data_IF_332936594498
#
_entry.id   IF_332936594498
#
_cell.length_a   1.000
_cell.length_b   1.000
_cell.length_c   1.000
_cell.angle_alpha   90.00
_cell.angle_beta   90.00
_cell.angle_gamma   90.00
#
_symmetry.space_group_name_H-M   'P 1'
#
loop_
_entity.id
_entity.type
_entity.pdbx_description
1 polymer ?
#
# COMPACT_ATOMS: atom_id res chain seq x y z
N UNK A 1 -3.18 -52.80 -13.76
CA UNK A 1 -2.36 -51.53 -14.22
C UNK A 1 -2.05 -50.27 -12.97
N UNK A 2 -0.84 -49.93 -12.55
CA UNK A 2 -1.05 -48.22 -11.90
C UNK A 2 -0.66 -47.50 -13.14
N UNK A 3 -1.14 -46.50 -13.07
CA UNK A 3 -0.77 -45.57 -14.22
C UNK A 3 0.54 -44.58 -14.12
N UNK A 4 0.81 -44.04 -14.60
CA UNK A 4 2.43 -43.65 -14.81
C UNK A 4 2.11 -42.22 -13.63
N UNK A 5 3.42 -41.95 -13.34
CA UNK A 5 3.26 -40.58 -12.43
C UNK A 5 2.79 -39.49 -12.99
N UNK A 6 2.11 -38.72 -12.51
CA UNK A 6 1.79 -37.48 -13.19
C UNK A 6 2.65 -37.06 -12.58
N UNK A 7 3.87 -36.79 -13.32
CA UNK A 7 4.76 -35.61 -12.85
C UNK A 7 4.68 -34.27 -13.25
N UNK A 8 4.24 -33.65 -12.24
CA UNK A 8 4.10 -32.29 -12.10
C UNK A 8 5.00 -31.38 -12.85
N UNK A 9 4.15 -30.18 -13.38
CA UNK A 9 4.74 -29.26 -13.76
C UNK A 9 6.39 -29.32 -13.81
N UNK A 10 7.62 -29.10 -14.69
CA UNK A 10 8.69 -28.82 -14.66
C UNK A 10 9.21 -27.37 -14.11
N UNK A 11 10.63 -26.77 -14.46
CA UNK A 11 10.87 -26.02 -13.59
C UNK A 11 10.39 -24.82 -14.62
N UNK A 12 10.21 -25.06 -15.68
CA UNK A 12 9.77 -23.42 -16.63
C UNK A 12 8.64 -23.69 -17.06
N UNK A 13 7.51 -24.57 -16.21
CA UNK A 13 6.40 -24.21 -16.26
C UNK A 13 5.48 -23.12 -16.41
N UNK A 14 4.74 -22.21 -16.24
CA UNK A 14 4.21 -21.06 -16.14
C UNK A 14 3.47 -21.12 -14.83
N UNK A 15 2.83 -22.58 -14.50
CA UNK A 15 2.41 -22.21 -12.85
C UNK A 15 3.74 -21.93 -12.10
N UNK A 16 4.65 -23.07 -12.13
CA UNK A 16 5.63 -23.00 -11.54
C UNK A 16 6.43 -21.49 -11.17
N UNK A 17 6.42 -20.56 -12.67
CA UNK A 17 6.82 -19.23 -12.52
C UNK A 17 5.69 -18.07 -11.92
N UNK A 18 4.50 -18.36 -11.48
CA UNK A 18 3.67 -17.81 -11.25
C UNK A 18 3.80 -17.81 -9.74
N UNK A 19 3.62 -19.14 -9.24
CA UNK A 19 4.11 -19.56 -8.01
C UNK A 19 5.31 -18.68 -7.19
N UNK A 20 6.70 -18.41 -7.98
CA UNK A 20 7.41 -18.33 -7.93
C UNK A 20 7.39 -16.75 -7.71
N UNK A 21 6.67 -16.00 -8.38
CA UNK A 21 6.11 -14.28 -8.33
C UNK A 21 5.29 -14.51 -7.15
N UNK A 22 4.60 -15.29 -7.13
CA UNK A 22 3.55 -14.92 -5.71
C UNK A 22 4.29 -15.07 -4.08
N UNK A 23 5.58 -15.65 -4.03
CA UNK A 23 5.97 -16.20 -3.38
C UNK A 23 7.19 -15.20 -3.57
N UNK A 24 6.90 -14.61 -4.19
CA UNK A 24 8.33 -13.16 -3.57
C UNK A 24 7.67 -11.88 -3.73
N UNK A 25 6.42 -11.69 -4.44
CA UNK A 25 5.43 -10.61 -3.34
C UNK A 25 4.93 -10.80 -2.01
N UNK A 26 4.96 -11.92 -1.79
CA UNK A 26 4.65 -12.24 -0.68
C UNK A 26 5.85 -11.93 0.45
N UNK A 27 6.89 -12.63 0.14
CA UNK A 27 8.25 -11.82 0.97
C UNK A 27 8.53 -10.34 0.92
N UNK A 28 8.45 -9.71 -0.12
CA UNK A 28 8.56 -8.30 -0.54
C UNK A 28 7.32 -7.61 0.42
N UNK A 29 6.08 -8.04 0.73
CA UNK A 29 4.79 -7.43 1.15
C UNK A 29 5.41 -7.81 2.95
N UNK A 30 5.64 -9.46 3.31
CA UNK A 30 6.07 -9.13 4.59
C UNK A 30 7.55 -8.16 5.19
N UNK A 31 8.45 -7.97 4.21
CA UNK A 31 9.69 -7.28 4.62
C UNK A 31 9.00 -6.07 4.41
N UNK A 32 7.88 -5.39 3.68
CA UNK A 32 7.53 -4.17 3.95
C UNK A 32 6.72 -3.83 5.13
N UNK A 33 5.98 -4.86 5.41
CA UNK A 33 4.55 -5.02 7.15
C UNK A 33 5.77 -4.67 8.23
N UNK A 34 7.29 -5.30 8.23
CA UNK A 34 8.22 -5.26 9.04
C UNK A 34 8.37 -4.46 9.65
N UNK A 35 9.00 -3.29 8.33
CA UNK A 35 9.15 -2.24 8.77
C UNK A 35 8.38 -1.24 8.56
N UNK A 36 7.49 -1.33 8.69
CA UNK A 36 6.02 -0.02 8.85
C UNK A 36 6.24 0.53 9.87
N UNK A 37 6.67 -0.26 11.16
CA UNK A 37 6.20 0.93 12.44
C UNK A 37 7.35 1.60 12.18
N UNK A 38 8.27 1.65 12.05
CA UNK A 38 9.61 2.15 12.08
C UNK A 38 9.27 3.52 10.70
N UNK A 39 8.82 2.99 10.05
CA UNK A 39 8.34 4.21 9.00
C UNK A 39 7.19 5.09 9.58
N UNK A 40 6.10 4.12 10.39
CA UNK A 40 5.41 5.64 10.41
C UNK A 40 5.89 6.17 11.99
N UNK A 41 6.58 5.53 12.69
CA UNK A 41 7.73 6.57 13.26
C UNK A 41 8.58 7.69 12.87
N UNK A 42 8.79 7.32 11.68
CA UNK A 42 9.62 8.38 11.20
C UNK A 42 8.73 9.55 10.71
N UNK A 43 7.99 9.11 9.61
CA UNK A 43 6.75 9.55 9.61
C UNK A 43 5.80 10.92 10.36
N UNK A 44 6.01 10.19 11.41
CA UNK A 44 5.32 11.40 12.73
C UNK A 44 6.13 12.28 13.07
N UNK A 45 7.79 11.82 13.14
CA UNK A 45 8.42 12.77 13.92
C UNK A 45 8.63 13.95 12.57
N UNK A 46 8.44 13.55 11.36
CA UNK A 46 8.85 14.78 10.03
C UNK A 46 7.55 15.66 9.93
N UNK A 47 6.69 14.60 10.49
CA UNK A 47 5.10 15.55 10.78
C UNK A 47 5.25 16.61 11.88
N UNK A 48 5.71 16.08 13.10
CA UNK A 48 5.64 17.43 13.76
C UNK A 48 6.62 18.10 14.07
N UNK A 49 7.62 18.06 13.06
CA UNK A 49 8.86 18.98 12.30
C UNK A 49 8.24 20.28 11.78
N UNK A 50 7.19 19.74 10.94
CA UNK A 50 6.01 20.56 10.24
C UNK A 50 6.81 20.34 8.71
N UNK A 51 7.56 19.13 8.54
CA UNK A 51 8.38 18.78 7.17
C UNK A 51 7.31 18.17 6.24
N UNK A 52 6.38 17.63 6.62
CA UNK A 52 5.03 17.38 5.55
C UNK A 52 3.74 18.70 5.53
N UNK A 53 4.67 19.65 6.52
CA UNK A 53 3.32 21.20 6.00
C UNK A 53 2.66 20.80 7.45
N UNK A 54 1.45 22.14 7.45
CA UNK A 54 1.19 22.69 8.73
C UNK A 54 0.11 21.80 9.00
N UNK A 55 -0.81 21.32 7.85
CA UNK A 55 -2.02 20.44 8.13
C UNK A 55 -1.62 19.19 8.35
N UNK A 56 -0.26 18.32 8.13
CA UNK A 56 -0.87 17.31 8.69
C UNK A 56 0.36 17.63 10.31
N UNK A 57 1.03 18.55 10.46
CA UNK A 57 1.19 18.83 11.81
C UNK A 57 0.54 19.13 12.72
N UNK A 58 -0.29 19.48 12.25
CA UNK A 58 -1.81 20.08 12.94
C UNK A 58 -2.39 18.42 13.33
N UNK A 59 -2.63 17.80 12.36
CA UNK A 59 -3.23 16.21 12.46
C UNK A 59 -2.65 15.19 13.03
N UNK A 60 -1.07 14.91 13.36
CA UNK A 60 -0.44 14.02 13.80
C UNK A 60 -0.81 15.05 15.60
N UNK A 61 -0.48 16.29 16.02
CA UNK A 61 -1.26 16.81 17.03
C UNK A 61 -2.09 16.55 17.67
N UNK A 62 -2.94 16.11 17.17
CA UNK A 62 -4.48 15.36 17.46
C UNK A 62 -4.14 14.05 17.48
N UNK A 63 -3.51 13.53 16.85
CA UNK A 63 -3.10 11.91 17.22
C UNK A 63 -2.21 11.96 18.09
N UNK A 64 -1.80 12.54 18.55
CA UNK A 64 -0.42 12.70 19.48
C UNK A 64 -1.63 12.57 20.80
N UNK A 65 -2.20 13.99 20.77
CA UNK A 65 -3.30 14.05 21.82
C UNK A 65 -4.45 13.17 22.21
N UNK A 66 -4.54 11.90 21.29
CA UNK A 66 -5.51 10.69 21.21
C UNK A 66 -7.06 11.26 20.80
N UNK A 67 -7.22 12.29 20.62
CA UNK A 67 -8.03 12.69 19.50
C UNK A 67 -9.04 12.65 18.86
N UNK A 68 -7.72 12.01 18.11
CA UNK A 68 -8.05 10.71 16.77
C UNK A 68 -6.89 9.89 16.58
N UNK A 69 -6.97 9.40 15.26
CA UNK A 69 -6.09 8.33 14.72
C UNK A 69 -6.22 8.54 12.76
N UNK A 70 -4.81 8.16 12.50
CA UNK A 70 -5.01 8.33 11.08
C UNK A 70 -5.74 6.99 10.53
N UNK A 71 -5.91 6.66 10.95
CA UNK A 71 -7.08 5.32 10.82
C UNK A 71 -8.36 6.14 10.94
N UNK A 72 -8.57 7.15 11.48
CA UNK A 72 -10.32 7.53 11.65
C UNK A 72 -10.13 8.68 10.60
N UNK A 73 -8.83 9.21 10.32
CA UNK A 73 -9.01 10.41 9.44
C UNK A 73 -9.30 9.82 8.03
N UNK A 74 -8.78 8.82 7.95
CA UNK A 74 -8.90 7.89 6.03
C UNK A 74 -10.15 7.39 6.05
N UNK A 75 -10.75 6.63 7.06
CA UNK A 75 -11.77 5.85 6.90
C UNK A 75 -13.01 6.91 7.21
N UNK A 76 -12.75 8.39 7.00
CA UNK A 76 -13.57 9.17 7.00
C UNK A 76 -14.55 9.89 8.93
N UNK A 77 -14.28 8.77 9.75
CA UNK A 77 -13.97 9.18 10.99
C UNK A 77 -14.21 10.35 11.59
N UNK A 78 -13.07 11.16 11.48
CA UNK A 78 -12.29 12.39 11.70
C UNK A 78 -13.42 13.72 10.29
N UNK A 79 -14.26 14.16 10.99
CA UNK A 79 -15.01 15.02 10.50
C UNK A 79 -14.06 16.37 10.38
N UNK A 80 -12.81 16.63 11.00
CA UNK A 80 -12.59 18.05 11.25
C UNK A 80 -12.17 18.61 9.71
N UNK A 81 -12.09 19.48 9.88
CA UNK A 81 -11.21 20.35 8.13
C UNK A 81 -10.11 19.82 7.87
N UNK A 82 -9.24 19.94 9.06
CA UNK A 82 -7.80 18.96 8.83
C UNK A 82 -7.86 17.65 7.88
N UNK A 83 -8.74 17.01 8.77
CA UNK A 83 -8.48 15.36 8.58
C UNK A 83 -9.32 15.58 6.73
N UNK A 84 -9.98 16.40 6.58
CA UNK A 84 -10.65 16.11 5.17
C UNK A 84 -9.76 16.83 4.40
N UNK A 85 -9.29 17.67 4.90
CA UNK A 85 -8.04 18.30 3.60
C UNK A 85 -6.59 16.79 3.31
N UNK A 86 -6.84 15.98 4.31
CA UNK A 86 -5.82 15.04 4.12
C UNK A 86 -6.23 13.99 3.56
N UNK A 87 -7.69 13.51 3.71
CA UNK A 87 -7.99 12.55 2.70
C UNK A 87 -8.20 12.98 1.55
N UNK A 88 -8.20 14.49 0.99
CA UNK A 88 -8.13 15.00 -0.01
C UNK A 88 -7.11 15.11 -0.80
N UNK A 89 -6.42 15.07 -0.02
CA UNK A 89 -4.56 15.13 -0.47
C UNK A 89 -4.25 14.11 -1.06
N UNK A 90 -4.33 12.71 -0.17
CA UNK A 90 -4.54 11.63 -0.62
C UNK A 90 -5.03 10.85 -1.70
N UNK A 91 -6.38 11.33 -2.30
CA UNK A 91 -6.85 10.99 -3.04
C UNK A 91 -6.37 11.61 -4.18
N UNK A 92 -6.04 13.13 -4.55
CA UNK A 92 -5.20 13.32 -5.34
C UNK A 92 -3.90 12.83 -5.63
N UNK A 93 -3.08 12.67 -4.74
CA UNK A 93 -1.71 11.75 -5.06
C UNK A 93 -2.12 10.11 -5.78
N UNK A 94 -3.06 9.41 -4.77
CA UNK A 94 -3.20 8.46 -5.45
C UNK A 94 -4.18 8.57 -7.33
N UNK A 95 -4.93 9.95 -7.53
CA UNK A 95 -5.29 9.85 -8.60
C UNK A 95 -3.79 10.06 -9.46
N UNK A 96 -2.95 11.18 -9.13
CA UNK A 96 -1.78 11.19 -9.92
C UNK A 96 -0.78 10.01 -10.20
N UNK A 97 -0.57 9.14 -8.99
CA UNK A 97 -0.27 7.69 -8.87
C UNK A 97 -0.45 6.99 -10.39
N UNK A 98 -1.89 6.96 -10.18
CA UNK A 98 -2.53 6.04 -10.75
C UNK A 98 -2.76 6.25 -12.46
N UNK A 99 -2.11 7.79 -12.97
CA UNK A 99 -1.57 8.13 -14.54
C UNK A 99 -0.47 7.86 -14.18
N UNK A 100 0.49 7.35 -13.91
CA UNK A 100 1.92 6.81 -14.08
C UNK A 100 2.50 5.66 -14.01
N UNK A 101 1.25 4.63 -13.54
CA UNK A 101 0.91 3.33 -13.57
C UNK A 101 0.03 3.01 -15.43
N UNK A 102 0.91 3.02 -16.24
CA UNK A 102 -0.01 2.43 -17.40
C UNK A 102 -0.95 1.53 -17.38
N UNK A 103 -1.81 2.03 -18.38
CA UNK A 103 -3.19 0.58 -18.15
C UNK A 103 -1.90 -0.57 -18.47
N UNK A 104 -2.78 -1.26 -17.57
CA UNK A 104 -1.96 -3.07 -17.79
C UNK A 104 -2.51 -3.26 -19.24
N UNK A 105 -1.66 -3.42 -20.08
CA UNK A 105 -1.91 -3.82 -21.32
C UNK A 105 -2.74 -5.11 -21.28
N UNK A 106 -4.16 -4.78 -21.83
CA UNK A 106 -5.13 -5.96 -21.67
C UNK A 106 -4.84 -6.68 -23.30
N UNK A 107 -4.04 -6.95 -23.16
CA UNK A 107 -3.31 -8.64 -23.80
C UNK A 107 -4.41 -10.02 -23.59
N UNK A 108 -5.62 -9.59 -24.14
CA UNK A 108 -6.43 -10.51 -24.98
C UNK A 108 -7.08 -9.96 -26.19
N UNK A 109 -5.65 -10.26 -27.25
CA UNK A 109 -5.58 -10.63 -28.72
C UNK A 109 -6.72 -11.91 -28.29
N UNK A 110 -7.60 -12.49 -29.11
CA UNK A 110 -8.44 -13.82 -29.43
C UNK A 110 -9.39 -12.98 -29.31
N UNK A 111 -10.15 -13.76 -30.33
CA UNK A 111 -10.50 -14.18 -31.82
C UNK A 111 -11.39 -13.57 -32.47
#
# INVERSE_FOLDING_TARGET
>A
MPGPPETGPGPDHPLRRLEAVAASLRAEHDRWRAGSAERAAARGAAARRGELGPGVRELQGRVDAGLTTWAAVLDGRDRTVAAASARRHVAERLVELARLVPPADRGVRGR
#
